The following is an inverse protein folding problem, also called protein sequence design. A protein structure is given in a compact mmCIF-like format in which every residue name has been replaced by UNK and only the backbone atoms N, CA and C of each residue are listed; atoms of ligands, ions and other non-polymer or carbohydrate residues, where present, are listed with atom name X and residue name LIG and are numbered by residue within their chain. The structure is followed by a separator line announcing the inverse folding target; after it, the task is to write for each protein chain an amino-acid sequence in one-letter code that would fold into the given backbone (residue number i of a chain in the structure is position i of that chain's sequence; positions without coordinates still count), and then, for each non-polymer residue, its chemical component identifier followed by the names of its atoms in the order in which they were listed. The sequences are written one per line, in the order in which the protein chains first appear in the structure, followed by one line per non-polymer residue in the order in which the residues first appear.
data_IF_934415491388
#
_entry.id   IF_934415491388
#
_cell.length_a   1.000
_cell.length_b   1.000
_cell.length_c   1.000
_cell.angle_alpha   90.00
_cell.angle_beta   90.00
_cell.angle_gamma   90.00
#
_symmetry.space_group_name_H-M   'P 1'
#
loop_
_entity.id
_entity.type
_entity.pdbx_description
1 polymer ?
#
# COMPACT_ATOMS: atom_id res chain seq x y z
N UNK A 1 -1.03 -26.01 -19.80
CA UNK A 1 -1.56 -27.77 -20.46
C UNK A 1 -0.93 -28.18 -21.81
N UNK A 2 0.51 -29.15 -21.17
CA UNK A 2 1.20 -29.70 -22.32
C UNK A 2 0.54 -30.95 -22.94
N UNK A 3 0.50 -31.00 -24.39
CA UNK A 3 0.04 -32.03 -24.78
C UNK A 3 1.14 -31.87 -26.28
N UNK A 4 1.72 -33.05 -26.22
CA UNK A 4 2.86 -33.38 -27.03
C UNK A 4 2.49 -34.34 -28.61
N UNK A 5 3.01 -33.49 -29.87
CA UNK A 5 3.05 -33.84 -31.09
C UNK A 5 2.37 -35.50 -31.24
N UNK A 6 1.75 -36.20 -32.41
CA UNK A 6 2.51 -36.84 -33.46
C UNK A 6 2.38 -36.60 -35.09
N UNK A 7 3.14 -36.86 -35.80
CA UNK A 7 2.60 -36.67 -37.28
C UNK A 7 2.24 -37.39 -38.20
N UNK A 8 2.44 -36.88 -39.46
CA UNK A 8 1.48 -37.33 -40.81
C UNK A 8 2.16 -36.90 -41.95
N UNK A 9 3.07 -37.68 -42.88
CA UNK A 9 3.83 -37.08 -43.63
C UNK A 9 3.09 -37.71 -45.18
N UNK A 10 2.78 -37.20 -46.00
CA UNK A 10 2.30 -38.15 -47.20
C UNK A 10 2.08 -36.78 -48.34
N UNK A 11 2.93 -37.14 -49.02
CA UNK A 11 3.21 -36.79 -50.47
C UNK A 11 2.48 -35.44 -50.91
N UNK A 12 3.34 -35.30 -51.93
CA UNK A 12 3.12 -33.80 -53.31
C UNK A 12 2.11 -34.72 -54.27
N UNK A 13 1.45 -33.76 -54.71
CA UNK A 13 0.94 -33.60 -55.90
C UNK A 13 1.09 -31.94 -56.60
N UNK A 14 1.99 -31.93 -57.42
CA UNK A 14 2.40 -30.62 -57.99
C UNK A 14 0.81 -30.76 -59.07
N UNK A 15 0.30 -29.42 -59.14
CA UNK A 15 -0.83 -28.80 -60.17
C UNK A 15 -0.18 -27.58 -60.67
N UNK A 16 0.29 -28.07 -61.85
CA UNK A 16 0.75 -26.65 -62.40
C UNK A 16 -0.68 -25.96 -63.08
N UNK A 17 -1.00 -24.67 -62.27
CA UNK A 17 -1.84 -23.98 -63.04
C UNK A 17 -1.77 -22.71 -63.28
N UNK A 18 -0.84 -22.39 -64.35
CA UNK A 18 -1.32 -20.94 -64.77
C UNK A 18 -1.79 -20.11 -64.33
N UNK A 19 -1.74 -19.06 -63.17
CA UNK A 19 -2.79 -17.79 -62.80
C UNK A 19 -2.07 -16.77 -63.50
N UNK A 20 -2.88 -16.67 -64.32
CA UNK A 20 -2.73 -14.94 -65.03
C UNK A 20 -3.35 -14.13 -63.87
N UNK A 21 -2.52 -13.54 -63.25
CA UNK A 21 -2.98 -12.11 -62.24
C UNK A 21 -3.38 -11.26 -63.15
N UNK A 22 -4.74 -11.39 -62.83
CA UNK A 22 -5.08 -10.37 -63.31
C UNK A 22 -5.00 -9.10 -61.88
N UNK A 23 -4.55 -7.82 -62.10
CA UNK A 23 -4.52 -6.81 -61.07
C UNK A 23 -5.59 -6.99 -60.64
N UNK A 24 -5.62 -7.35 -59.08
CA UNK A 24 -6.83 -7.56 -58.19
C UNK A 24 -7.25 -5.76 -58.46
N UNK A 25 -8.45 -5.83 -58.34
CA UNK A 25 -9.16 -4.53 -58.09
C UNK A 25 -9.56 -4.23 -56.66
N UNK A 26 -9.48 -2.40 -56.66
CA UNK A 26 -9.01 -2.03 -55.69
C UNK A 26 -9.78 -2.49 -53.79
N UNK A 27 -11.03 -3.34 -54.27
CA UNK A 27 -11.54 -4.15 -52.96
C UNK A 27 -10.76 -5.36 -52.47
N UNK A 28 -10.21 -5.74 -53.26
CA UNK A 28 -10.06 -6.94 -53.39
C UNK A 28 -7.86 -7.36 -52.48
N UNK A 29 -7.44 -5.94 -53.21
CA UNK A 29 -5.66 -5.99 -52.55
C UNK A 29 -5.98 -5.58 -50.96
N UNK A 30 -6.86 -4.57 -50.72
CA UNK A 30 -7.15 -3.89 -49.81
C UNK A 30 -7.25 -5.25 -48.34
N UNK A 31 -8.74 -5.56 -49.02
CA UNK A 31 -9.09 -6.53 -47.98
C UNK A 31 -8.71 -8.47 -47.76
N UNK A 32 -7.79 -8.56 -48.88
CA UNK A 32 -6.66 -9.86 -48.86
C UNK A 32 -5.06 -8.94 -47.56
N UNK A 33 -4.77 -7.85 -47.74
CA UNK A 33 -3.70 -7.44 -46.99
C UNK A 33 -4.54 -7.21 -45.23
N UNK A 34 -5.61 -6.79 -45.50
CA UNK A 34 -6.18 -6.77 -43.95
C UNK A 34 -6.40 -8.14 -43.34
N UNK A 35 -6.49 -9.24 -44.20
CA UNK A 35 -6.90 -10.08 -43.72
C UNK A 35 -5.65 -11.08 -43.34
N UNK A 36 -4.38 -11.09 -44.25
CA UNK A 36 -2.92 -11.63 -44.02
C UNK A 36 -2.05 -10.95 -42.69
N UNK A 37 -2.64 -9.38 -42.58
CA UNK A 37 -2.52 -8.69 -41.03
C UNK A 37 -2.53 -9.25 -40.06
N UNK A 38 -3.97 -9.66 -40.16
CA UNK A 38 -4.89 -10.30 -39.02
C UNK A 38 -4.37 -11.62 -38.41
N UNK A 39 -3.86 -12.46 -39.72
CA UNK A 39 -2.79 -13.84 -39.69
C UNK A 39 -1.52 -13.46 -39.58
N UNK A 40 -1.33 -12.48 -39.07
CA UNK A 40 -0.09 -12.00 -38.90
C UNK A 40 0.86 -12.41 -40.03
N UNK A 41 0.94 -12.57 -40.86
CA UNK A 41 1.39 -12.78 -42.28
C UNK A 41 1.65 -11.58 -43.10
N UNK A 42 2.88 -10.98 -42.40
CA UNK A 42 2.93 -9.40 -42.68
C UNK A 42 3.60 -9.64 -43.75
N UNK A 43 4.85 -10.26 -44.32
CA UNK A 43 5.52 -10.22 -45.28
C UNK A 43 4.92 -10.69 -47.07
N UNK A 44 3.89 -11.17 -46.62
CA UNK A 44 3.01 -11.77 -47.39
C UNK A 44 1.90 -10.35 -48.01
N UNK A 45 1.19 -9.82 -47.30
CA UNK A 45 0.66 -8.65 -47.10
C UNK A 45 1.37 -7.59 -47.59
N UNK A 46 2.74 -7.22 -47.43
CA UNK A 46 3.44 -6.23 -47.77
C UNK A 46 3.64 -6.57 -49.47
N UNK A 47 3.73 -7.98 -49.73
CA UNK A 47 3.98 -7.92 -51.12
C UNK A 47 2.73 -7.53 -51.87
N UNK A 48 1.84 -8.16 -51.48
CA UNK A 48 0.25 -7.96 -51.80
C UNK A 48 0.03 -5.91 -52.53
N UNK A 49 0.60 -5.40 -50.91
CA UNK A 49 0.72 -3.88 -51.01
C UNK A 49 1.71 -3.36 -52.12
N UNK A 50 3.20 -3.85 -52.18
CA UNK A 50 3.62 -3.17 -53.30
C UNK A 50 3.45 -3.61 -54.49
N UNK A 51 2.65 -4.74 -54.78
CA UNK A 51 2.36 -5.16 -56.31
C UNK A 51 1.32 -4.64 -56.76
N UNK A 52 0.02 -4.12 -55.44
CA UNK A 52 -0.94 -2.96 -55.50
C UNK A 52 -0.51 -1.33 -55.98
N UNK A 53 0.26 -1.05 -55.21
CA UNK A 53 1.07 0.29 -55.20
C UNK A 53 1.90 0.52 -56.59
N UNK A 54 2.42 -0.17 -57.65
CA UNK A 54 3.34 -0.13 -58.37
C UNK A 54 2.14 0.43 -59.46
N UNK A 55 1.05 -0.17 -59.57
CA UNK A 55 -0.62 0.51 -60.15
C UNK A 55 -0.91 1.46 -59.81
N UNK A 56 -1.32 1.97 -58.67
CA UNK A 56 -1.67 2.48 -57.87
C UNK A 56 -1.26 3.11 -57.04
N UNK A 57 0.01 4.62 -56.95
CA UNK A 57 1.13 4.66 -56.44
C UNK A 57 0.59 6.02 -55.15
N UNK A 58 -0.42 6.13 -55.54
CA UNK A 58 -1.70 7.55 -54.86
C UNK A 58 -3.07 6.98 -53.95
N UNK A 59 -2.68 5.55 -53.73
CA UNK A 59 -3.41 5.32 -53.09
C UNK A 59 -3.61 5.39 -51.53
N UNK A 60 -4.40 5.82 -51.24
CA UNK A 60 -3.68 6.63 -49.54
C UNK A 60 -4.64 5.53 -48.58
N UNK A 61 -5.29 4.63 -48.52
CA UNK A 61 -5.81 3.56 -48.05
C UNK A 61 -4.82 2.46 -47.70
N UNK A 62 -4.36 1.89 -48.94
CA UNK A 62 -3.05 0.92 -49.15
C UNK A 62 -1.65 1.77 -48.36
N UNK A 63 -1.53 3.04 -48.96
CA UNK A 63 -0.01 3.60 -48.33
C UNK A 63 -0.26 3.70 -46.99
N UNK A 64 -1.51 3.66 -46.18
CA UNK A 64 -1.66 4.00 -44.72
C UNK A 64 -1.63 2.73 -44.26
N UNK A 65 -1.99 1.35 -44.78
CA UNK A 65 -2.13 -0.06 -44.54
C UNK A 65 -0.14 -0.59 -44.32
N UNK A 66 0.07 -0.20 -45.71
CA UNK A 66 1.77 -0.28 -45.94
C UNK A 66 3.06 0.20 -44.30
N UNK A 67 1.98 1.75 -44.25
CA UNK A 67 2.84 1.89 -42.88
C UNK A 67 2.03 1.16 -41.45
N UNK A 68 0.67 0.93 -41.77
CA UNK A 68 0.63 -0.33 -40.45
C UNK A 68 1.49 -1.39 -39.98
N UNK A 69 1.61 -2.11 -41.19
CA UNK A 69 2.37 -3.10 -41.65
C UNK A 69 4.25 -3.19 -41.23
N UNK A 70 4.70 -2.46 -41.61
CA UNK A 70 5.85 -1.91 -41.63
C UNK A 70 6.09 -1.68 -39.93
N UNK A 71 5.20 -1.11 -39.32
CA UNK A 71 5.03 -0.54 -38.07
C UNK A 71 5.02 -2.01 -37.41
N UNK A 72 4.07 -2.91 -37.17
CA UNK A 72 3.68 -4.19 -36.72
C UNK A 72 5.10 -5.00 -36.96
N UNK A 73 6.15 -4.54 -38.14
CA UNK A 73 6.83 -5.66 -38.33
C UNK A 73 8.19 -5.00 -37.02
N UNK A 74 8.06 -3.65 -36.66
CA UNK A 74 8.98 -3.16 -35.88
C UNK A 74 9.52 -2.41 -37.02
N UNK A 75 9.55 -2.12 -38.01
CA UNK A 75 10.24 -0.99 -38.80
C UNK A 75 9.87 0.46 -38.90
N UNK A 76 9.74 1.19 -37.29
CA UNK A 76 8.99 2.20 -37.57
C UNK A 76 9.27 3.26 -38.46
N UNK A 77 11.22 3.32 -39.27
CA UNK A 77 11.14 4.21 -40.31
C UNK A 77 10.70 3.98 -41.24
N UNK A 78 10.48 3.05 -41.52
CA UNK A 78 9.39 2.99 -43.30
C UNK A 78 7.84 2.76 -42.75
N UNK A 79 7.71 2.78 -41.65
CA UNK A 79 6.25 3.22 -41.21
C UNK A 79 6.02 4.59 -41.20
N UNK A 80 7.16 5.41 -41.04
CA UNK A 80 6.99 6.60 -41.00
C UNK A 80 7.17 7.44 -42.14
N UNK A 81 7.70 7.05 -43.44
CA UNK A 81 8.13 6.93 -45.03
C UNK A 81 6.69 6.37 -45.38
N UNK A 82 5.87 5.68 -45.33
CA UNK A 82 4.75 5.62 -45.86
C UNK A 82 3.32 6.14 -45.44
N UNK A 83 3.54 6.48 -43.81
CA UNK A 83 2.41 7.68 -43.25
C UNK A 83 2.12 9.21 -43.52
N UNK A 84 3.37 9.22 -43.79
CA UNK A 84 3.68 10.85 -44.62
C UNK A 84 3.46 10.87 -45.75
N UNK A 85 3.55 9.69 -46.94
CA UNK A 85 3.00 9.67 -47.87
C UNK A 85 1.79 9.74 -48.33
N UNK A 86 1.01 8.96 -47.09
CA UNK A 86 -0.90 9.04 -46.87
C UNK A 86 -0.72 10.53 -46.61
N UNK A 87 -0.08 11.05 -45.62
CA UNK A 87 -0.78 12.41 -45.26
C UNK A 87 -0.01 13.70 -46.55
N UNK A 88 1.17 13.15 -47.42
CA UNK A 88 1.14 14.37 -48.21
C UNK A 88 -0.27 14.16 -49.27
N UNK A 89 -0.92 12.60 -49.46
CA UNK A 89 -1.92 12.66 -50.68
C UNK A 89 -3.29 13.30 -49.84
N UNK A 90 -3.19 12.63 -48.63
CA UNK A 90 -4.49 12.93 -48.20
C UNK A 90 -3.88 14.22 -46.50
N UNK A 91 -3.78 15.09 -46.92
CA UNK A 91 -3.88 15.81 -45.18
C UNK A 91 -4.62 15.79 -44.23
N UNK A 92 -5.67 15.39 -44.32
CA UNK A 92 -6.89 15.51 -43.35
C UNK A 92 -7.19 13.89 -43.03
N UNK A 93 -6.12 12.91 -43.42
CA UNK A 93 -6.59 11.83 -42.78
C UNK A 93 -5.87 11.35 -41.44
N UNK A 94 -7.21 11.38 -40.75
CA UNK A 94 -6.91 11.28 -39.58
C UNK A 94 -6.29 9.70 -38.45
N UNK A 95 -6.37 8.57 -39.03
CA UNK A 95 -5.88 7.84 -38.42
C UNK A 95 -4.36 7.75 -39.21
N UNK A 96 -4.02 8.19 -40.11
CA UNK A 96 -2.78 8.73 -40.59
C UNK A 96 -2.10 9.21 -39.51
N UNK A 97 -2.64 10.36 -38.98
CA UNK A 97 -1.79 11.02 -38.40
C UNK A 97 -1.68 10.54 -37.07
N UNK A 98 -3.01 9.93 -36.38
CA UNK A 98 -2.53 8.92 -34.81
C UNK A 98 -1.69 8.09 -35.49
N UNK A 99 -1.19 7.30 -36.27
CA UNK A 99 -0.67 6.01 -36.90
C UNK A 99 1.38 6.66 -37.04
N UNK A 100 1.04 7.72 -37.63
CA UNK A 100 2.44 8.36 -37.36
C UNK A 100 2.57 9.34 -36.34
N UNK A 101 1.82 9.58 -35.04
CA UNK A 101 2.41 9.64 -33.92
C UNK A 101 2.77 8.50 -33.11
N UNK A 102 1.85 7.42 -33.19
CA UNK A 102 2.82 6.29 -32.55
C UNK A 102 3.88 5.81 -33.02
N UNK A 103 4.19 6.15 -34.80
CA UNK A 103 5.50 5.77 -35.11
C UNK A 103 6.77 6.88 -34.87
N UNK A 104 6.14 8.25 -34.48
CA UNK A 104 7.33 9.44 -33.45
C UNK A 104 7.46 8.50 -32.16
N UNK A 105 6.86 7.76 -31.46
CA UNK A 105 6.75 7.66 -30.13
C UNK A 105 7.40 6.45 -29.85
N UNK A 106 7.18 5.70 -30.89
CA UNK A 106 7.70 4.38 -30.66
C UNK A 106 9.65 4.64 -31.35
N UNK A 107 9.64 5.93 -32.17
CA UNK A 107 11.44 5.91 -32.46
C UNK A 107 12.08 6.59 -31.20
N UNK A 108 11.57 7.40 -29.95
CA UNK A 108 11.65 8.21 -29.10
C UNK A 108 11.64 9.73 -29.54
N UNK A 109 11.11 9.59 -31.11
CA UNK A 109 10.86 10.94 -31.73
C UNK A 109 10.05 12.07 -31.02
N UNK A 110 10.25 12.15 -29.32
CA UNK A 110 9.17 13.14 -28.76
C UNK A 110 8.39 14.47 -29.23
N UNK A 111 9.37 15.08 -29.22
CA UNK A 111 8.71 17.01 -30.23
C UNK A 111 8.07 16.08 -30.93
N UNK A 112 8.85 15.37 -32.18
CA UNK A 112 7.66 15.41 -33.57
C UNK A 112 6.15 14.78 -33.16
N UNK A 113 6.15 14.06 -31.96
CA UNK A 113 5.37 13.14 -31.43
C UNK A 113 4.16 14.32 -30.74
N UNK A 114 4.57 14.94 -30.04
CA UNK A 114 4.26 16.36 -29.21
C UNK A 114 3.29 17.13 -30.33
N UNK A 115 4.42 17.60 -31.74
CA UNK A 115 3.25 18.32 -32.48
C UNK A 115 2.43 17.41 -33.82
N UNK A 116 2.26 16.32 -33.72
CA UNK A 116 1.49 15.33 -34.23
C UNK A 116 0.01 15.54 -33.68
N UNK A 117 0.57 15.00 -31.99
CA UNK A 117 -0.66 15.26 -30.89
C UNK A 117 -1.61 16.46 -31.43
N UNK A 118 -0.68 17.73 -30.92
CA UNK A 118 -1.20 18.96 -31.16
C UNK A 118 -2.11 19.15 -32.26
N UNK A 119 -1.78 18.73 -33.56
CA UNK A 119 -2.29 18.74 -34.74
C UNK A 119 -4.14 17.65 -34.97
N UNK A 120 -3.57 16.51 -34.07
CA UNK A 120 -5.05 15.40 -33.99
C UNK A 120 -5.78 16.35 -32.85
N UNK A 121 -5.17 17.29 -31.79
CA UNK A 121 -6.42 17.87 -31.23
C UNK A 121 -6.72 18.90 -32.07
N UNK A 122 -6.11 19.77 -32.79
CA UNK A 122 -6.74 21.12 -33.72
C UNK A 122 -7.88 20.01 -34.49
N UNK A 123 -7.33 19.24 -35.38
CA UNK A 123 -8.65 18.27 -35.99
C UNK A 123 -10.07 18.19 -35.35
N UNK A 124 -9.40 17.50 -34.37
CA UNK A 124 -11.23 16.73 -33.60
C UNK A 124 -10.58 17.45 -32.02
N UNK A 125 -11.01 18.35 -31.97
CA UNK A 125 -11.01 19.01 -30.30
C UNK A 125 -11.51 17.88 -29.10
N UNK A 126 -13.11 17.08 -29.59
CA UNK A 126 -13.32 16.29 -28.72
C UNK A 126 -13.09 14.83 -29.22
N UNK A 127 -12.04 14.43 -29.71
CA UNK A 127 -11.13 13.20 -29.83
C UNK A 127 -11.36 12.85 -28.06
N UNK A 128 -12.46 11.54 -28.02
CA UNK A 128 -12.51 11.18 -26.63
C UNK A 128 -10.63 10.01 -26.35
N UNK A 129 -10.35 9.91 -26.96
CA UNK A 129 -9.00 9.19 -26.81
C UNK A 129 -7.68 10.34 -27.33
N UNK A 130 -7.51 11.33 -27.13
CA UNK A 130 -6.73 12.25 -27.01
C UNK A 130 -6.25 12.22 -26.17
N UNK A 131 -6.77 12.14 -24.80
CA UNK A 131 -6.16 11.69 -23.17
C UNK A 131 -5.28 10.74 -23.35
N UNK A 132 -5.64 9.21 -24.01
CA UNK A 132 -5.12 8.18 -23.45
C UNK A 132 -3.69 8.20 -24.91
N UNK A 133 -3.72 9.05 -26.03
CA UNK A 133 -2.33 9.78 -26.63
C UNK A 133 -1.25 10.48 -26.07
N UNK A 134 -2.05 11.51 -25.31
CA UNK A 134 -1.16 12.40 -24.50
C UNK A 134 -0.35 11.15 -23.33
N UNK A 135 -1.01 10.50 -22.48
CA UNK A 135 -0.33 9.70 -21.35
C UNK A 135 0.17 8.64 -22.16
N UNK A 136 -0.63 7.90 -23.44
CA UNK A 136 1.29 7.16 -23.86
C UNK A 136 2.23 7.72 -24.28
N UNK A 137 2.07 8.81 -24.75
CA UNK A 137 3.36 9.70 -25.19
C UNK A 137 4.03 10.16 -23.48
N UNK A 138 3.55 10.56 -23.14
CA UNK A 138 3.89 11.16 -21.23
C UNK A 138 5.08 9.65 -20.85
N UNK A 139 4.02 8.36 -20.83
CA UNK A 139 4.88 7.15 -20.19
C UNK A 139 5.82 7.01 -20.99
N UNK A 140 5.70 7.01 -22.45
CA UNK A 140 7.17 6.43 -23.30
C UNK A 140 8.03 7.78 -22.50
N UNK A 141 7.81 9.20 -22.74
CA UNK A 141 9.09 9.99 -22.24
C UNK A 141 9.61 9.54 -20.80
N UNK A 142 8.79 9.56 -19.79
CA UNK A 142 9.40 8.79 -18.63
C UNK A 142 9.59 7.55 -18.08
N UNK A 143 9.76 6.53 -19.39
CA UNK A 143 9.49 5.07 -19.02
C UNK A 143 11.00 4.56 -18.25
N UNK A 144 12.17 5.22 -19.05
CA UNK A 144 13.61 4.67 -17.76
C UNK A 144 13.20 5.35 -16.75
N UNK A 145 12.58 6.40 -16.21
CA UNK A 145 12.31 6.92 -14.64
C UNK A 145 11.70 5.81 -13.80
N UNK A 146 10.37 5.54 -14.81
CA UNK A 146 9.48 5.02 -14.11
C UNK A 146 10.07 3.47 -13.75
N UNK A 147 10.84 2.81 -14.58
CA UNK A 147 11.68 1.19 -14.47
C UNK A 147 13.07 1.63 -13.35
N UNK A 148 13.60 2.98 -13.66
CA UNK A 148 14.35 2.95 -12.25
C UNK A 148 13.51 2.85 -11.04
N UNK A 149 12.43 3.89 -10.33
CA UNK A 149 11.87 3.50 -9.40
C UNK A 149 11.48 2.49 -9.29
N UNK A 150 10.62 1.65 -10.31
CA UNK A 150 10.00 -0.10 -10.25
C UNK A 150 11.68 -0.82 -9.57
N UNK A 151 12.37 -0.66 -10.03
CA UNK A 151 13.34 -1.48 -9.75
C UNK A 151 14.21 -1.06 -8.30
N UNK A 152 14.29 0.07 -8.03
CA UNK A 152 14.53 0.57 -6.56
C UNK A 152 13.71 -0.29 -5.49
N UNK A 153 12.16 0.16 -5.62
CA UNK A 153 10.97 -0.65 -5.30
C UNK A 153 11.03 -1.99 -5.11
N UNK A 154 11.33 -3.17 -5.98
CA UNK A 154 11.64 -4.55 -5.70
C UNK A 154 13.37 -4.75 -4.93
N UNK A 155 14.03 -3.39 -5.61
CA UNK A 155 15.11 -3.54 -4.49
C UNK A 155 14.96 -3.38 -3.22
N UNK A 156 13.89 -3.71 -2.11
CA UNK A 156 13.93 -2.89 -1.14
C UNK A 156 14.58 -1.29 -0.87
N UNK A 157 15.14 -0.62 -2.06
CA UNK A 157 15.88 0.52 -1.78
C UNK A 157 14.79 1.80 -1.60
N UNK A 158 13.89 1.88 -0.50
CA UNK A 158 12.54 2.41 -0.58
C UNK A 158 12.94 3.86 -0.41
N UNK A 159 13.74 4.46 0.37
CA UNK A 159 14.05 5.92 0.42
C UNK A 159 14.73 6.27 -0.85
N UNK A 160 15.76 5.48 -1.92
CA UNK A 160 15.71 5.51 -3.08
C UNK A 160 14.54 5.97 -4.15
N UNK A 161 13.57 5.01 -4.22
CA UNK A 161 12.47 4.89 -5.00
C UNK A 161 11.58 6.18 -4.91
N UNK A 162 11.78 6.57 -3.32
CA UNK A 162 11.34 7.79 -2.86
C UNK A 162 11.58 9.35 -3.30
N UNK A 163 13.03 9.46 -3.28
CA UNK A 163 13.68 10.99 -3.82
C UNK A 163 13.70 10.65 -5.29
N UNK A 164 13.48 9.64 -6.24
CA UNK A 164 13.55 9.59 -7.68
C UNK A 164 12.18 9.98 -7.62
N UNK A 165 10.81 9.69 -6.89
CA UNK A 165 9.63 9.71 -6.99
C UNK A 165 9.18 11.57 -6.86
N UNK A 166 9.44 12.03 -5.72
CA UNK A 166 9.79 13.14 -5.32
C UNK A 166 10.40 14.26 -5.92
N UNK A 167 11.42 14.05 -7.09
CA UNK A 167 12.17 14.66 -7.82
C UNK A 167 11.25 14.66 -9.60
N UNK A 168 10.77 13.35 -9.80
CA UNK A 168 9.65 13.36 -10.52
C UNK A 168 8.43 13.75 -10.74
N UNK A 169 7.75 13.87 -9.94
CA UNK A 169 6.67 15.07 -9.45
C UNK A 169 6.83 16.26 -8.83
N UNK A 170 8.35 16.67 -8.91
CA UNK A 170 8.50 18.04 -8.62
C UNK A 170 8.66 18.42 -9.68
N UNK A 171 8.86 17.84 -11.01
CA UNK A 171 8.98 18.63 -12.45
C UNK A 171 7.72 18.10 -13.20
N UNK A 172 7.05 16.99 -12.70
CA UNK A 172 5.84 16.77 -13.38
C UNK A 172 4.80 16.71 -12.40
N UNK A 173 3.99 17.60 -12.18
CA UNK A 173 2.86 17.46 -10.84
C UNK A 173 1.64 16.82 -11.20
N UNK A 174 1.02 16.14 -10.50
CA UNK A 174 0.15 15.37 -10.66
C UNK A 174 0.17 14.42 -12.57
N UNK A 175 1.14 13.95 -12.88
CA UNK A 175 1.24 12.83 -14.01
C UNK A 175 1.24 11.67 -13.03
N UNK A 176 -0.45 10.96 -13.64
CA UNK A 176 -0.60 9.55 -12.63
C UNK A 176 0.13 8.43 -12.97
N UNK A 177 1.06 8.46 -13.77
CA UNK A 177 2.21 7.26 -13.92
C UNK A 177 2.95 7.45 -12.43
N UNK A 178 3.87 8.51 -12.15
CA UNK A 178 4.60 8.87 -10.90
C UNK A 178 3.69 8.85 -9.87
N UNK A 179 2.61 9.51 -9.64
CA UNK A 179 1.23 9.30 -8.59
C UNK A 179 0.78 7.54 -8.33
N UNK A 180 0.96 7.16 -9.42
CA UNK A 180 0.93 5.06 -9.26
C UNK A 180 2.04 4.70 -8.63
N UNK A 181 3.55 5.35 -9.00
CA UNK A 181 4.76 4.98 -7.90
C UNK A 181 4.74 5.16 -6.65
N UNK A 182 4.51 6.38 -6.37
CA UNK A 182 4.35 6.79 -4.97
C UNK A 182 3.17 5.90 -4.20
N UNK A 183 1.90 5.46 -5.00
CA UNK A 183 1.18 4.67 -4.38
C UNK A 183 1.29 3.50 -4.15
N UNK A 184 2.50 2.43 -4.60
CA UNK A 184 3.46 1.76 -4.93
C UNK A 184 4.67 1.26 -3.57
N UNK A 185 4.80 2.66 -3.68
CA UNK A 185 5.38 2.78 -2.33
C UNK A 185 5.37 2.96 -1.45
N UNK A 186 4.27 3.39 -0.80
CA UNK A 186 3.41 3.97 0.39
C UNK A 186 2.83 2.34 0.94
N UNK A 187 2.45 1.20 -0.75
CA UNK A 187 1.94 0.00 -0.47
C UNK A 187 3.62 -0.89 0.11
N UNK A 188 4.46 -0.54 -0.34
CA UNK A 188 5.85 -1.36 0.21
C UNK A 188 6.05 -0.92 1.44
N UNK A 189 6.04 0.17 1.76
CA UNK A 189 5.99 0.14 3.22
C UNK A 189 4.73 0.10 4.32
N UNK A 190 4.20 -0.60 3.85
CA UNK A 190 2.52 -0.83 4.48
C UNK A 190 1.63 0.36 5.05
N UNK A 191 2.23 1.81 4.50
CA UNK A 191 1.60 2.98 4.91
C UNK A 191 0.08 2.62 3.86
N UNK A 192 -0.49 1.83 4.31
CA UNK A 192 -1.74 1.91 3.56
C UNK A 192 -2.92 2.70 3.22
N UNK A 193 -2.84 3.46 4.77
CA UNK A 193 -3.75 5.11 4.43
C UNK A 193 -3.29 6.16 3.32
N UNK A 194 -1.60 6.20 3.37
CA UNK A 194 -1.26 7.09 2.99
C UNK A 194 -1.70 6.83 0.85
N UNK A 195 -1.36 5.27 0.38
CA UNK A 195 -1.63 4.62 -0.55
C UNK A 195 -2.69 4.61 -1.66
N UNK A 196 -4.29 4.82 -0.32
CA UNK A 196 -5.01 4.97 -0.19
C UNK A 196 -5.61 6.41 -0.44
N UNK A 197 -5.19 7.25 0.09
CA UNK A 197 -5.31 8.78 -0.59
C UNK A 197 -4.86 9.10 -1.86
N UNK A 198 -3.35 8.72 -2.50
CA UNK A 198 -3.05 8.93 -3.63
C UNK A 198 -4.16 8.40 -4.76
N UNK A 199 -4.25 7.18 -4.40
CA UNK A 199 -5.38 6.47 -5.69
C UNK A 199 -6.70 7.12 -5.31
N UNK A 200 -7.05 7.40 -3.84
CA UNK A 200 -7.99 8.48 -4.32
C UNK A 200 -8.32 9.51 -5.26
N UNK A 201 -6.54 10.52 -4.33
CA UNK A 201 -6.79 11.39 -5.92
C UNK A 201 -6.81 11.89 -6.84
N UNK A 202 -6.07 10.32 -7.29
CA UNK A 202 -5.74 9.97 -8.74
C UNK A 202 -7.19 10.19 -9.36
N UNK A 203 -8.24 9.02 -8.57
CA UNK A 203 -9.39 8.64 -9.52
C UNK A 203 -10.52 9.92 -9.62
N UNK A 204 -10.21 10.74 -8.50
CA UNK A 204 -11.30 12.05 -8.34
C UNK A 204 -10.53 13.10 -9.41
N UNK A 205 -9.69 13.60 -9.20
CA UNK A 205 -9.37 14.69 -9.59
C UNK A 205 -7.81 14.61 -11.11
N UNK A 206 -7.33 13.48 -11.20
CA UNK A 206 -6.10 13.26 -12.63
C UNK A 206 -7.21 12.51 -13.49
N UNK A 207 -7.26 11.23 -13.18
CA UNK A 207 -7.91 9.87 -14.11
C UNK A 207 -8.69 9.16 -13.29
N UNK A 208 -10.19 9.47 -13.66
CA UNK A 208 -11.17 8.36 -13.12
C UNK A 208 -11.20 7.17 -14.08
N UNK A 209 -10.30 6.91 -14.79
CA UNK A 209 -9.94 5.50 -15.58
C UNK A 209 -8.70 4.91 -14.72
N UNK A 210 -7.79 5.75 -14.47
CA UNK A 210 -6.83 4.33 -13.92
C UNK A 210 -6.69 3.06 -13.63
N UNK A 211 -6.60 2.82 -14.45
CA UNK A 211 -6.50 1.37 -14.27
C UNK A 211 -5.91 1.05 -12.83
N UNK A 212 -4.83 1.12 -13.02
CA UNK A 212 -3.93 0.82 -11.44
C UNK A 212 -3.95 1.47 -10.22
N UNK A 213 -4.60 2.50 -10.06
CA UNK A 213 -5.79 3.22 -9.32
C UNK A 213 -6.84 2.32 -8.86
N UNK A 214 -7.20 1.93 -9.87
CA UNK A 214 -8.79 1.21 -9.27
C UNK A 214 -8.34 0.51 -8.54
N UNK A 215 -7.51 -0.84 -9.26
CA UNK A 215 -7.17 -1.95 -8.99
C UNK A 215 -6.56 -2.24 -7.40
N UNK A 216 -5.84 -0.99 -7.06
CA UNK A 216 -4.81 -0.66 -6.10
C UNK A 216 -5.97 -0.55 -4.90
N UNK A 217 -7.05 0.91 -5.08
CA UNK A 217 -7.83 0.95 -4.13
C UNK A 217 -8.94 0.01 -3.56
N UNK A 218 -9.15 -1.02 -4.73
CA UNK A 218 -10.08 -1.67 -4.70
C UNK A 218 -9.73 -2.93 -3.76
N UNK A 219 -8.34 -3.22 -4.15
CA UNK A 219 -7.65 -3.92 -3.08
C UNK A 219 -7.60 -3.72 -1.59
N UNK A 220 -7.30 -2.31 -1.43
CA UNK A 220 -7.50 -1.49 0.04
C UNK A 220 -8.47 -1.18 0.75
N UNK A 221 -9.60 -1.21 -0.23
CA UNK A 221 -11.15 -1.02 0.53
C UNK A 221 -11.47 -2.82 0.70
N UNK A 222 -11.08 -3.59 0.20
CA UNK A 222 -11.83 -5.29 0.12
C UNK A 222 -10.78 -5.71 1.59
N UNK A 223 -9.61 -5.13 1.98
CA UNK A 223 -8.62 -5.38 3.00
C UNK A 223 -9.06 -4.81 4.40
N UNK A 224 -8.78 -3.50 4.90
CA UNK A 224 -9.83 -2.70 5.53
C UNK A 224 -10.14 -1.23 4.95
N UNK A 225 -11.47 -1.32 5.37
CA UNK A 225 -12.14 -0.36 4.21
C UNK A 225 -11.84 1.35 4.99
N UNK A 226 -11.46 1.04 6.64
CA UNK A 226 -11.41 2.21 7.99
C UNK A 226 -10.36 3.49 7.15
N UNK A 227 -8.96 2.88 6.18
CA UNK A 227 -8.02 3.71 6.42
C UNK A 227 -8.59 4.27 4.97
N UNK A 228 -9.67 4.40 4.13
CA UNK A 228 -9.74 4.86 3.01
C UNK A 228 -10.66 6.51 3.71
N UNK A 229 -10.67 6.77 4.93
CA UNK A 229 -11.25 7.83 5.38
C UNK A 229 -10.23 8.70 5.93
N UNK A 230 -9.27 8.06 6.14
CA UNK A 230 -8.07 9.42 6.03
C UNK A 230 -7.06 8.65 6.61
N UNK A 231 -5.70 9.72 6.95
CA UNK A 231 -4.46 9.37 7.36
C UNK A 231 -4.88 9.72 8.65
N UNK A 232 -5.82 10.59 9.69
CA UNK A 232 -5.57 10.84 10.68
C UNK A 232 -6.88 10.03 11.53
N UNK A 233 -6.01 9.72 12.79
CA UNK A 233 -7.33 9.19 13.62
C UNK A 233 -7.24 9.72 14.60
N UNK A 234 -8.53 9.62 15.17
CA UNK A 234 -8.90 10.00 16.69
C UNK A 234 -9.79 8.89 17.71
N UNK A 235 -9.20 8.34 18.55
CA UNK A 235 -9.51 7.43 19.51
C UNK A 235 -9.83 8.05 20.90
N UNK A 236 -10.47 7.20 21.75
CA UNK A 236 -10.92 7.35 23.24
C UNK A 236 -11.26 5.84 23.38
N UNK A 237 -10.29 5.91 24.58
CA UNK A 237 -10.61 3.88 24.75
C UNK A 237 -10.79 4.26 26.90
N UNK A 238 -11.61 3.88 27.35
CA UNK A 238 -11.96 4.05 29.20
C UNK A 238 -11.88 2.28 29.54
N UNK A 239 -11.25 1.94 30.66
CA UNK A 239 -11.37 0.47 31.20
C UNK A 239 -11.56 1.13 33.00
N UNK A 240 -12.68 0.20 33.13
CA UNK A 240 -13.36 0.45 34.83
C UNK A 240 -12.78 -0.72 35.30
N UNK A 241 -12.25 -0.91 36.65
CA UNK A 241 -12.12 -2.27 37.23
C UNK A 241 -12.17 -2.43 38.37
N UNK A 242 -13.49 -2.88 38.45
CA UNK A 242 -13.73 -3.44 40.21
C UNK A 242 -11.95 -4.29 40.48
N UNK A 243 -11.45 -4.43 42.34
CA UNK A 243 -10.66 -4.69 42.85
C UNK A 243 -11.15 -5.37 44.10
N UNK A 244 -11.48 -6.54 44.18
CA UNK A 244 -12.26 -6.93 44.92
C UNK A 244 -11.50 -6.75 46.53
N UNK A 245 -10.03 -6.99 46.44
CA UNK A 245 -9.62 -6.95 47.74
C UNK A 245 -9.92 -5.68 48.57
N UNK A 246 -9.84 -4.48 47.64
CA UNK A 246 -9.57 -2.91 48.58
C UNK A 246 -11.09 -2.70 48.31
N UNK A 247 -11.82 -3.51 47.61
CA UNK A 247 -13.39 -3.05 47.29
C UNK A 247 -13.41 -1.61 46.59
N UNK A 248 -12.78 -1.48 45.62
CA UNK A 248 -12.49 0.23 44.94
C UNK A 248 -13.12 -0.42 43.50
N UNK A 249 -13.07 0.64 43.10
CA UNK A 249 -13.09 0.43 41.39
C UNK A 249 -12.25 1.40 40.47
N UNK A 250 -11.31 1.13 40.00
CA UNK A 250 -10.42 1.79 39.49
C UNK A 250 -10.88 2.34 37.68
N UNK A 251 -10.23 3.52 37.52
CA UNK A 251 -10.43 3.22 36.11
C UNK A 251 -8.93 4.28 35.20
N UNK A 252 -9.34 3.98 34.44
CA UNK A 252 -8.03 4.59 33.21
C UNK A 252 -8.72 4.36 31.68
N UNK A 253 -8.38 5.83 31.36
CA UNK A 253 -8.96 6.27 29.70
C UNK A 253 -7.55 6.57 28.95
N UNK A 254 -7.77 6.77 27.72
CA UNK A 254 -6.74 7.29 26.81
C UNK A 254 -7.41 8.01 25.59
N UNK A 255 -6.72 8.98 25.89
CA UNK A 255 -7.45 9.38 24.65
C UNK A 255 -6.05 9.80 23.47
N UNK A 256 -6.52 9.21 21.92
CA UNK A 256 -5.06 9.33 21.30
C UNK A 256 -5.68 10.03 19.96
N UNK A 257 -4.32 10.84 19.70
CA UNK A 257 -4.66 11.24 17.83
C UNK A 257 -3.51 10.26 17.27
N UNK A 258 -3.76 9.93 16.24
CA UNK A 258 -2.47 9.32 14.97
C UNK A 258 -3.04 10.03 13.63
N UNK A 259 -1.34 9.90 13.33
CA UNK A 259 -1.16 10.51 11.58
C UNK A 259 -0.36 9.48 11.22
N UNK A 260 -0.54 9.01 9.67
CA UNK A 260 -0.39 8.36 9.09
C UNK A 260 0.55 9.24 8.11
N UNK A 261 1.74 9.18 8.15
CA UNK A 261 2.79 10.18 6.91
C UNK A 261 3.98 9.63 6.33
N UNK A 262 4.51 10.26 5.12
CA UNK A 262 5.46 9.68 4.33
C UNK A 262 6.81 8.49 4.84
N UNK A 263 6.99 8.83 6.76
CA UNK A 263 7.87 8.32 6.94
C UNK A 263 7.21 7.23 7.86
N UNK A 264 6.62 7.22 8.52
CA UNK A 264 5.62 6.47 9.49
C UNK A 264 4.29 6.61 10.20
N UNK A 265 3.79 6.21 10.90
CA UNK A 265 2.48 6.88 11.91
C UNK A 265 3.61 7.14 13.18
N UNK A 266 2.64 8.30 13.67
CA UNK A 266 2.63 9.30 14.64
C UNK A 266 1.50 8.88 15.22
N UNK A 267 1.76 8.91 16.70
CA UNK A 267 0.53 8.27 17.53
C UNK A 267 0.97 9.34 18.99
N UNK A 268 0.16 10.16 18.85
CA UNK A 268 -0.37 10.62 20.55
C UNK A 268 -1.41 10.76 21.50
N UNK A 269 -0.79 10.43 22.48
CA UNK A 269 -1.81 9.93 23.48
C UNK A 269 -1.58 10.69 24.84
N UNK A 270 -2.93 11.07 25.72
CA UNK A 270 -3.11 11.52 26.92
C UNK A 270 -3.79 9.95 27.47
N UNK A 271 -2.98 9.56 28.50
CA UNK A 271 -3.58 8.37 29.47
C UNK A 271 -4.09 9.20 30.61
N UNK A 272 -5.16 8.91 31.48
CA UNK A 272 -5.53 9.15 32.60
C UNK A 272 -6.01 8.21 33.40
N UNK A 273 -5.53 7.96 34.50
CA UNK A 273 -5.75 6.98 35.57
C UNK A 273 -6.29 7.24 37.11
N UNK A 274 -7.18 7.12 37.53
CA UNK A 274 -7.59 7.15 39.19
C UNK A 274 -7.83 5.46 39.52
N UNK A 275 -6.82 5.53 40.30
CA UNK A 275 -6.42 4.51 41.29
C UNK A 275 -6.12 4.90 43.02
N UNK A 276 -6.66 3.53 43.93
CA UNK A 276 -6.50 4.26 45.18
C UNK A 276 -6.56 5.71 46.13
N UNK A 277 -7.66 6.67 45.14
CA UNK A 277 -8.43 7.79 45.80
C UNK A 277 -7.32 8.79 45.10
N UNK A 278 -6.75 8.73 44.24
CA UNK A 278 -5.28 9.62 43.40
C UNK A 278 -5.78 9.56 41.90
N UNK A 279 -5.74 10.68 41.26
CA UNK A 279 -5.94 10.71 40.04
C UNK A 279 -4.26 11.11 39.28
N UNK A 280 -4.10 10.68 38.14
CA UNK A 280 -2.61 10.76 37.49
C UNK A 280 -3.20 10.68 35.57
N UNK A 281 -2.07 11.63 35.40
CA UNK A 281 -1.97 11.83 33.97
C UNK A 281 -0.84 11.76 33.18
N UNK A 282 -0.58 10.78 32.12
CA UNK A 282 0.58 11.01 31.48
C UNK A 282 0.34 11.38 29.61
N UNK A 283 1.10 12.66 29.53
CA UNK A 283 1.27 12.01 28.18
C UNK A 283 2.52 11.54 27.10
N UNK A 284 2.24 11.01 25.93
CA UNK A 284 3.10 9.78 25.24
C UNK A 284 2.86 10.11 23.91
N UNK A 285 4.07 9.69 23.15
CA UNK A 285 4.32 10.05 21.64
C UNK A 285 4.96 8.42 21.07
N UNK A 286 4.20 8.35 20.25
CA UNK A 286 4.87 6.63 19.20
C UNK A 286 5.49 7.03 17.88
N UNK A 287 6.40 6.73 17.83
CA UNK A 287 6.81 7.11 16.14
C UNK A 287 7.39 5.48 15.98
N UNK A 288 6.40 5.06 14.71
CA UNK A 288 6.83 4.33 13.86
C UNK A 288 7.37 4.14 12.13
N UNK A 289 8.43 4.66 12.60
CA UNK A 289 9.22 4.46 11.25
C UNK A 289 9.52 3.50 10.56
N UNK A 290 8.79 3.66 9.20
CA UNK A 290 9.47 2.32 8.20
C UNK A 290 10.74 2.07 7.33
N UNK A 291 11.92 1.50 8.09
CA UNK A 291 13.17 1.53 7.57
C UNK A 291 13.28 0.91 5.88
N UNK A 292 12.59 -0.28 5.73
CA UNK A 292 12.11 -1.12 4.31
C UNK A 292 11.21 -1.95 4.48
N UNK A 293 10.63 -2.54 3.51
CA UNK A 293 9.30 -3.48 3.72
C UNK A 293 9.48 -4.61 4.89
N UNK A 294 10.50 -5.11 5.23
CA UNK A 294 10.53 -6.10 5.96
C UNK A 294 10.93 -5.29 7.85
N UNK A 295 11.13 -4.08 7.52
CA UNK A 295 11.72 -3.60 9.15
C UNK A 295 11.07 -2.48 9.69
N UNK A 296 10.51 -2.26 10.33
CA UNK A 296 9.99 -0.81 11.27
C UNK A 296 10.61 -1.11 13.31
N UNK A 297 10.30 0.31 13.21
CA UNK A 297 10.59 0.75 14.72
C UNK A 297 9.07 0.96 15.27
N UNK A 298 9.47 0.95 16.75
CA UNK A 298 8.19 1.78 17.54
C UNK A 298 9.56 2.08 18.61
N UNK A 299 9.43 3.62 18.30
CA UNK A 299 10.14 4.42 19.59
C UNK A 299 9.25 5.26 20.48
N UNK A 300 8.68 4.97 21.51
CA UNK A 300 8.04 5.63 22.61
C UNK A 300 9.08 6.85 23.40
N UNK A 301 7.73 7.04 24.02
CA UNK A 301 8.32 8.42 25.11
C UNK A 301 7.22 8.17 25.67
N UNK A 302 7.53 9.38 27.31
CA UNK A 302 5.98 10.03 27.97
C UNK A 302 6.36 10.50 28.99
N UNK A 303 5.64 11.32 29.87
CA UNK A 303 5.80 11.69 30.64
C UNK A 303 4.92 12.38 31.48
N UNK A 304 4.99 12.53 33.12
CA UNK A 304 3.79 12.05 34.09
C UNK A 304 4.18 13.68 34.95
N UNK A 305 3.28 14.28 34.99
CA UNK A 305 3.66 15.67 36.12
C UNK A 305 3.71 15.11 37.30
N UNK A 306 2.87 14.32 37.79
CA UNK A 306 2.56 13.45 38.95
C UNK A 306 3.06 11.75 39.24
N UNK A 307 4.24 11.42 39.69
CA UNK A 307 4.94 10.64 39.19
C UNK A 307 4.08 9.30 40.16
N UNK A 308 2.66 8.83 40.70
CA UNK A 308 2.01 8.33 41.27
C UNK A 308 1.39 6.83 40.98
N UNK A 309 0.78 7.17 39.61
CA UNK A 309 0.71 6.33 39.13
C UNK A 309 1.23 5.91 37.49
N UNK A 310 1.90 6.87 37.35
CA UNK A 310 2.38 7.10 36.27
C UNK A 310 4.29 7.07 36.46
N UNK A 311 5.13 6.59 35.47
CA UNK A 311 6.46 6.94 35.68
C UNK A 311 6.55 8.18 35.30
N UNK A 312 7.09 8.92 36.36
CA UNK A 312 7.66 10.52 35.69
C UNK A 312 7.99 10.77 34.40
N UNK A 313 8.79 10.04 33.77
CA UNK A 313 9.61 9.92 32.60
C UNK A 313 9.78 8.48 31.73
N UNK A 314 9.58 7.81 30.58
CA UNK A 314 10.31 6.59 30.13
C UNK A 314 10.23 6.92 28.74
N UNK A 315 11.11 5.93 28.12
CA UNK A 315 11.56 6.35 26.51
C UNK A 315 11.84 4.55 26.97
N UNK A 316 11.14 4.55 24.94
CA UNK A 316 11.63 3.26 24.90
C UNK A 316 11.84 2.56 23.17
N UNK A 317 12.44 1.91 22.74
CA UNK A 317 12.58 1.63 21.26
C UNK A 317 12.16 0.01 21.28
N UNK A 318 11.49 -0.49 20.28
CA UNK A 318 11.63 -2.04 19.80
C UNK A 318 11.73 -2.05 18.28
N UNK A 319 12.37 -3.00 17.60
CA UNK A 319 12.68 -2.91 16.02
C UNK A 319 11.60 -4.40 15.83
N UNK A 320 11.45 -4.25 14.75
CA UNK A 320 9.97 -5.08 14.38
C UNK A 320 10.81 -5.76 12.92
N UNK A 321 10.73 -7.22 12.63
CA UNK A 321 11.15 -7.76 11.56
C UNK A 321 10.46 -8.42 10.87
N UNK A 322 9.08 -8.07 9.72
CA UNK A 322 8.16 -8.81 9.52
C UNK A 322 8.59 -9.65 8.36
N UNK A 323 8.84 -10.87 8.55
CA UNK A 323 9.14 -12.11 7.90
C UNK A 323 8.45 -12.36 6.84
N UNK A 324 8.49 -14.14 6.26
CA UNK A 324 7.40 -14.49 5.84
C UNK A 324 6.65 -15.48 6.65
N UNK A 325 7.66 -15.87 7.22
CA UNK A 325 6.57 -16.51 8.27
C UNK A 325 5.92 -16.28 9.57
N UNK A 326 6.82 -15.13 9.95
CA UNK A 326 6.27 -14.47 10.99
C UNK A 326 6.78 -13.08 11.28
N UNK A 327 6.44 -11.99 11.75
CA UNK A 327 6.78 -11.09 12.24
C UNK A 327 7.54 -11.08 13.56
N UNK A 328 8.89 -10.75 13.93
CA UNK A 328 9.59 -11.09 15.35
C UNK A 328 10.25 -9.71 15.87
N UNK A 329 9.80 -9.43 16.78
CA UNK A 329 10.53 -8.06 17.31
C UNK A 329 11.19 -8.33 18.83
N UNK A 330 12.28 -7.30 18.74
CA UNK A 330 13.08 -6.80 20.25
C UNK A 330 13.00 -5.62 20.74
N UNK A 331 12.48 -5.12 21.66
CA UNK A 331 12.76 -3.87 22.27
C UNK A 331 13.39 -3.89 23.83
N UNK A 332 13.43 -2.56 24.45
CA UNK A 332 13.71 -2.10 25.50
C UNK A 332 12.73 -1.04 25.95
N UNK A 333 12.29 -0.68 27.28
CA UNK A 333 12.07 0.78 27.81
C UNK A 333 13.04 0.62 28.91
N UNK A 334 13.10 2.47 29.45
CA UNK A 334 13.29 2.81 30.09
C UNK A 334 12.64 3.65 31.23
N UNK A 335 12.17 3.26 32.85
CA UNK A 335 11.55 4.11 32.96
C UNK A 335 11.38 4.13 34.28
N UNK A 336 11.70 6.05 34.76
CA UNK A 336 12.03 6.68 35.89
C UNK A 336 10.83 7.33 36.93
N UNK A 337 10.64 6.70 38.07
CA UNK A 337 9.49 7.18 38.79
C UNK A 337 9.94 8.19 39.64
N UNK A 338 10.65 8.17 40.54
CA UNK A 338 11.67 8.90 41.43
C UNK A 338 13.17 8.81 41.12
N UNK A 339 13.26 9.79 40.18
CA UNK A 339 15.17 9.97 39.71
C UNK A 339 15.67 10.51 40.84
N UNK A 340 17.16 9.88 41.34
CA UNK A 340 17.56 8.57 40.91
C UNK A 340 17.50 7.13 41.62
N UNK A 341 16.56 6.99 42.51
CA UNK A 341 16.05 6.10 43.22
C UNK A 341 15.07 5.29 42.65
N UNK A 342 14.44 5.34 42.17
CA UNK A 342 13.06 4.30 41.73
C UNK A 342 13.02 4.59 39.99
N UNK A 343 13.56 3.43 39.85
CA UNK A 343 13.18 3.04 38.36
C UNK A 343 13.44 1.57 37.70
N UNK A 344 13.17 1.41 36.88
CA UNK A 344 13.09 0.12 36.24
C UNK A 344 13.37 -0.04 34.61
N UNK A 345 14.21 -1.19 33.76
CA UNK A 345 14.14 -1.30 32.70
C UNK A 345 13.37 -2.35 32.35
N UNK A 346 12.49 -2.33 31.46
CA UNK A 346 12.26 -3.51 30.67
C UNK A 346 12.27 -4.09 29.09
N UNK A 347 12.64 -5.23 29.05
CA UNK A 347 13.06 -5.75 27.85
C UNK A 347 12.01 -6.90 27.36
N UNK A 348 11.61 -6.49 25.91
CA UNK A 348 10.79 -7.39 25.26
C UNK A 348 11.35 -8.11 23.97
N UNK A 349 10.18 -8.67 23.38
CA UNK A 349 10.26 -9.00 21.78
C UNK A 349 9.32 -10.02 21.69
N UNK A 350 8.57 -10.47 20.32
CA UNK A 350 7.80 -10.86 20.18
C UNK A 350 7.82 -11.77 18.82
N UNK A 351 7.22 -13.05 18.91
CA UNK A 351 6.75 -13.72 17.28
C UNK A 351 5.46 -13.70 17.22
N UNK A 352 4.78 -13.05 15.74
CA UNK A 352 3.69 -13.03 15.93
C UNK A 352 3.84 -13.59 14.25
N UNK A 353 2.12 -14.24 14.37
CA UNK A 353 1.84 -14.93 12.91
C UNK A 353 0.75 -14.71 12.54
N UNK A 354 0.77 -14.07 11.34
CA UNK A 354 -0.94 -14.38 10.31
C UNK A 354 -1.33 -15.58 9.51
N UNK A 355 -2.24 -16.30 9.94
CA UNK A 355 -2.55 -17.36 9.54
C UNK A 355 -3.95 -17.17 8.86
N UNK A 356 -4.54 -16.96 7.33
CA UNK A 356 -5.97 -16.49 7.07
C UNK A 356 -5.97 -15.36 7.64
N UNK A 357 -7.63 -15.41 8.61
CA UNK A 357 -7.94 -14.09 8.85
C UNK A 357 -7.63 -14.09 10.48
N UNK A 358 -6.82 -15.14 10.70
CA UNK A 358 -6.31 -15.43 12.54
C UNK A 358 -4.80 -14.60 12.55
N UNK A 359 -4.64 -14.05 13.48
CA UNK A 359 -3.36 -13.95 14.10
C UNK A 359 -2.95 -14.24 15.78
N UNK A 360 -1.78 -14.97 16.03
CA UNK A 360 -1.54 -15.38 17.02
C UNK A 360 -0.18 -15.01 17.79
N UNK A 361 -0.02 -14.54 18.84
CA UNK A 361 1.53 -13.59 19.12
C UNK A 361 1.50 -14.03 20.45
N UNK A 362 3.31 -14.31 20.47
CA UNK A 362 3.92 -14.65 22.07
C UNK A 362 4.45 -14.07 22.28
N UNK A 363 4.81 -13.10 23.42
CA UNK A 363 5.41 -11.82 24.02
C UNK A 363 5.92 -12.06 25.39
N UNK A 364 7.41 -12.40 25.54
CA UNK A 364 7.55 -12.13 27.11
C UNK A 364 8.07 -10.32 27.61
N UNK A 365 7.75 -10.38 28.66
CA UNK A 365 8.25 -9.01 29.67
C UNK A 365 9.03 -9.14 30.47
N UNK A 366 10.81 -8.99 30.47
CA UNK A 366 11.27 -8.95 31.14
C UNK A 366 11.74 -7.93 32.13
N UNK A 367 11.35 -7.73 33.64
CA UNK A 367 11.56 -6.62 34.63
C UNK A 367 12.89 -6.56 35.35
N UNK A 368 13.77 -5.56 34.49
CA UNK A 368 14.88 -5.45 35.60
C UNK A 368 14.79 -4.04 36.83
N UNK A 369 14.38 -4.14 37.71
CA UNK A 369 14.38 -2.49 38.88
C UNK A 369 15.77 -2.39 39.25
N UNK A 370 15.51 -1.07 39.70
CA UNK A 370 17.45 -0.28 40.56
C UNK A 370 17.36 -1.09 41.69
N UNK A 371 16.34 -1.59 42.02
CA UNK A 371 16.10 -2.22 43.66
C UNK A 371 15.01 -3.11 43.69
N UNK A 372 15.48 -4.42 44.31
CA UNK A 372 14.54 -5.53 44.50
C UNK A 372 14.81 -6.51 43.23
N UNK A 373 13.71 -7.79 43.43
CA UNK A 373 13.78 -8.69 42.45
C UNK A 373 13.39 -8.79 41.14
N UNK A 374 14.13 -9.01 40.09
CA UNK A 374 13.37 -9.48 38.61
C UNK A 374 12.13 -9.86 38.91
N UNK A 375 11.22 -9.67 37.78
CA UNK A 375 10.15 -10.43 37.16
C UNK A 375 9.99 -10.75 36.04
N UNK A 376 9.43 -11.71 35.34
CA UNK A 376 9.28 -12.32 33.90
C UNK A 376 7.44 -12.64 33.92
N UNK A 377 7.15 -12.04 32.65
CA UNK A 377 5.58 -12.09 32.43
C UNK A 377 5.66 -12.43 31.09
N UNK A 378 4.74 -13.38 30.56
CA UNK A 378 4.57 -13.81 29.02
C UNK A 378 2.66 -13.41 28.96
N UNK A 379 2.84 -13.38 27.58
CA UNK A 379 1.54 -13.30 27.08
C UNK A 379 1.38 -13.72 25.65
N UNK A 380 -0.08 -13.97 25.59
CA UNK A 380 -0.45 -14.96 24.20
C UNK A 380 -1.73 -14.31 23.85
N UNK A 381 -1.47 -14.07 22.85
CA UNK A 381 -2.68 -13.34 21.93
C UNK A 381 -3.55 -14.29 20.45
N UNK A 382 -4.82 -14.14 20.95
CA UNK A 382 -5.02 -14.97 19.22
C UNK A 382 -6.12 -14.07 19.43
N UNK A 383 -6.27 -13.42 17.79
CA UNK A 383 -7.02 -12.53 17.19
C UNK A 383 -7.76 -13.29 16.21
N UNK A 384 -8.70 -13.34 15.94
CA UNK A 384 -9.49 -13.15 14.49
C UNK A 384 -10.41 -12.48 13.77
N UNK A 385 -10.29 -12.00 12.36
CA UNK A 385 -10.50 -11.07 11.78
C UNK A 385 -12.05 -11.71 11.02
N UNK A 386 -12.81 -10.85 10.94
CA UNK A 386 -14.09 -11.32 10.48
C UNK A 386 -14.26 -10.82 8.81
N UNK A 387 -14.95 -10.35 8.44
CA UNK A 387 -14.94 -9.82 6.62
C UNK A 387 -14.19 -8.64 6.68
N UNK A 388 -13.29 -8.21 7.57
CA UNK A 388 -12.65 -6.63 6.78
C UNK A 388 -11.45 -6.79 8.31
N UNK A 389 -10.33 -5.88 8.40
CA UNK A 389 -9.52 -5.81 8.99
C UNK A 389 -9.69 -4.84 10.52
N UNK A 390 -10.71 -3.96 10.21
CA UNK A 390 -10.87 -3.41 10.90
C UNK A 390 -12.33 -4.09 11.83
N UNK A 391 -13.14 -5.09 11.33
CA UNK A 391 -14.04 -6.15 12.11
C UNK A 391 -13.15 -7.46 13.03
N UNK A 392 -12.91 -7.49 14.16
CA UNK A 392 -12.03 -8.42 14.72
C UNK A 392 -12.58 -8.84 16.39
N UNK A 393 -12.31 -9.65 16.94
CA UNK A 393 -12.41 -10.56 18.04
C UNK A 393 -10.67 -11.02 18.36
N UNK A 394 -10.53 -10.55 19.39
CA UNK A 394 -8.92 -10.73 20.28
C UNK A 394 -9.18 -11.23 22.11
N UNK A 395 -8.47 -12.26 22.16
CA UNK A 395 -8.38 -12.80 23.42
C UNK A 395 -6.83 -12.83 24.07
N UNK A 396 -6.17 -12.29 25.35
CA UNK A 396 -5.21 -12.11 25.58
C UNK A 396 -5.02 -12.59 26.54
N UNK A 397 -4.20 -14.02 27.43
CA UNK A 397 -3.81 -14.61 28.27
C UNK A 397 -2.22 -14.31 28.55
N UNK A 398 -2.25 -13.87 29.83
CA UNK A 398 -1.22 -13.73 30.44
C UNK A 398 -0.63 -14.38 31.51
N UNK A 399 0.38 -15.02 31.83
CA UNK A 399 1.06 -15.59 33.39
C UNK A 399 2.38 -15.40 33.27
N UNK A 400 2.18 -14.90 34.69
CA UNK A 400 3.87 -15.04 35.10
C UNK A 400 3.46 -14.61 36.38
N UNK A 401 5.24 -13.68 36.32
CA UNK A 401 5.75 -12.13 37.53
C UNK A 401 5.51 -11.24 37.24
N UNK A 402 5.21 -9.81 37.75
CA UNK A 402 5.53 -8.94 37.86
C UNK A 402 5.76 -7.22 38.33
N UNK A 403 6.47 -6.93 38.63
CA UNK A 403 6.28 -5.49 39.40
C UNK A 403 5.19 -5.05 39.95
N UNK A 404 4.36 -4.85 41.40
CA UNK A 404 3.29 -4.02 41.31
C UNK A 404 3.50 -2.71 40.70
N UNK A 405 2.68 -2.80 39.93
CA UNK A 405 2.79 -1.13 38.89
C UNK A 405 1.34 -0.76 39.02
N UNK A 406 0.87 -0.84 40.24
CA UNK A 406 -0.54 -0.57 40.44
C UNK A 406 -0.48 1.05 41.35
N UNK A 407 1.00 1.15 42.69
CA UNK A 407 0.92 1.94 43.34
C UNK A 407 2.78 2.09 43.02
N UNK A 408 2.68 3.17 42.24
CA UNK A 408 4.40 4.09 41.91
C UNK A 408 5.08 4.55 42.86
N UNK A 409 4.51 4.75 44.90
CA UNK A 409 5.07 5.29 45.57
C UNK A 409 5.61 4.91 46.22
N UNK A 410 4.61 3.44 46.41
CA UNK A 410 5.01 2.17 47.58
C UNK A 410 6.02 1.14 47.05
N UNK A 411 6.36 1.19 45.68
CA UNK A 411 7.35 0.68 44.75
C UNK A 411 8.01 -0.38 45.39
N UNK A 412 8.14 -0.75 46.34
CA UNK A 412 9.60 -1.67 46.75
C UNK A 412 9.93 -2.95 45.89
N UNK A 413 9.27 -2.81 44.30
CA UNK A 413 9.62 -3.59 43.70
C UNK A 413 9.03 -5.15 44.01
N UNK A 414 8.14 -4.68 44.56
CA UNK A 414 7.06 -6.27 45.22
C UNK A 414 6.78 -7.17 43.53
N UNK A 415 7.50 -8.29 43.31
CA UNK A 415 6.80 -9.22 42.38
C UNK A 415 5.87 -9.76 43.07
N UNK A 416 4.83 -9.47 42.26
CA UNK A 416 3.38 -10.03 42.30
C UNK A 416 3.45 -11.19 41.19
N UNK A 417 2.72 -12.56 41.41
CA UNK A 417 2.12 -13.59 40.37
C UNK A 417 0.95 -12.89 39.84
N UNK A 418 1.30 -12.77 38.49
CA UNK A 418 -0.32 -12.39 37.60
C UNK A 418 -0.46 -13.77 36.87
N UNK A 419 -1.76 -13.60 36.92
CA UNK A 419 -2.43 -14.68 35.68
C UNK A 419 -3.76 -13.55 35.35
N UNK A 420 -3.83 -13.63 33.84
CA UNK A 420 -5.11 -12.64 33.34
C UNK A 420 -5.43 -13.37 32.31
N UNK A 421 -6.66 -12.93 31.67
CA UNK A 421 -7.33 -13.57 30.33
C UNK A 421 -8.22 -11.47 30.18
N UNK A 422 -7.92 -11.51 29.01
CA UNK A 422 -8.88 -10.75 28.29
C UNK A 422 -9.38 -10.75 27.34
N UNK A 423 -10.67 -10.26 27.09
CA UNK A 423 -11.54 -10.53 25.84
C UNK A 423 -12.05 -8.53 24.98
N UNK A 424 -11.64 -8.46 23.64
CA UNK A 424 -12.14 -7.95 22.61
C UNK A 424 -12.78 -7.90 21.89
N UNK A 425 -14.40 -7.12 21.36
CA UNK A 425 -14.62 -7.67 20.15
C UNK A 425 -14.48 -5.80 19.35
N UNK A 426 -14.16 -6.05 18.11
CA UNK A 426 -14.35 -4.02 17.83
C UNK A 426 -14.82 -4.44 16.42
N UNK A 427 -15.78 -3.52 16.16
CA UNK A 427 -16.96 -3.72 15.22
C UNK A 427 -16.31 -2.25 14.61
N UNK A 428 -17.30 -1.97 13.10
CA UNK A 428 -16.92 -0.86 12.15
C UNK A 428 -18.24 -0.27 12.62
N UNK A 429 -18.72 1.21 12.34
CA UNK A 429 -19.88 1.50 12.54
C UNK A 429 -19.70 2.50 11.33
N UNK A 430 -20.93 3.23 10.62
CA UNK A 430 -21.08 4.33 10.08
C UNK A 430 -20.18 3.88 8.75
N UNK A 431 -20.49 2.71 7.66
CA UNK A 431 -19.60 2.61 6.58
C UNK A 431 -18.22 2.49 7.09
N UNK A 432 -17.80 2.21 8.02
CA UNK A 432 -16.18 1.90 8.54
C UNK A 432 -15.71 3.28 8.71
N UNK A 433 -16.63 4.22 8.76
CA UNK A 433 -15.86 5.60 9.30
C UNK A 433 -15.33 5.38 10.85
N UNK A 434 -16.24 5.25 11.53
CA UNK A 434 -15.97 5.00 13.23
C UNK A 434 -15.34 3.42 13.64
N UNK A 435 -15.11 2.95 14.02
CA UNK A 435 -14.71 1.31 15.21
C UNK A 435 -15.39 1.70 16.54
N UNK A 436 -15.70 1.16 17.24
CA UNK A 436 -16.35 0.96 18.41
C UNK A 436 -15.49 -0.56 18.53
N UNK A 437 -14.99 -0.41 20.13
CA UNK A 437 -14.68 -2.01 20.90
C UNK A 437 -15.28 -1.82 22.26
N UNK A 438 -15.26 -3.31 22.64
CA UNK A 438 -16.06 -3.97 24.00
C UNK A 438 -15.29 -4.86 24.02
N UNK A 439 -14.78 -4.65 25.49
CA UNK A 439 -13.98 -5.60 26.28
C UNK A 439 -14.14 -5.90 27.71
N UNK A 440 -13.79 -7.11 28.06
CA UNK A 440 -13.84 -7.52 29.49
C UNK A 440 -12.57 -7.76 29.94
N UNK A 441 -12.06 -7.79 30.87
CA UNK A 441 -10.75 -8.30 31.64
C UNK A 441 -10.92 -8.80 32.47
N UNK A 442 -10.23 -9.89 33.52
CA UNK A 442 -9.76 -10.76 34.50
C UNK A 442 -8.57 -11.09 34.59
N UNK A 443 -8.20 -10.39 36.18
CA UNK A 443 -6.66 -10.58 36.58
C UNK A 443 -6.40 -11.42 37.79
N UNK A 444 -6.03 -12.24 38.13
CA UNK A 444 -5.57 -12.94 38.95
C UNK A 444 -4.43 -12.69 40.32
N UNK A 445 -3.82 -12.02 41.13
CA UNK A 445 -2.65 -11.14 41.23
C UNK A 445 -2.76 -11.95 43.00
N UNK A 446 -1.12 -12.31 43.03
CA UNK A 446 -1.04 -13.24 44.20
C UNK A 446 0.22 -12.48 44.83
N UNK A 447 0.20 -11.47 45.74
CA UNK A 447 1.09 -10.99 45.99
C UNK A 447 2.32 -11.70 47.37
N UNK A 448 3.39 -11.80 48.01
CA UNK A 448 4.41 -12.35 48.45
C UNK A 448 3.79 -12.85 49.92
N UNK A 449 3.24 -11.75 50.43
CA UNK A 449 2.33 -11.89 51.71
C UNK A 449 0.90 -13.04 51.66
N UNK A 450 1.03 -13.47 51.02
CA UNK A 450 -0.23 -14.11 50.47
C UNK A 450 -1.78 -13.45 50.21
N UNK A 451 -1.29 -12.01 50.07
CA UNK A 451 -2.50 -11.21 49.67
C UNK A 451 -3.12 -11.33 48.07
N UNK A 452 -4.41 -11.67 48.25
CA UNK A 452 -4.71 -11.83 47.00
C UNK A 452 -5.93 -10.52 46.17
N UNK A 453 -5.33 -10.68 44.85
CA UNK A 453 -5.82 -9.26 44.49
C UNK A 453 -7.00 -10.11 43.03
N UNK A 454 -8.54 -9.77 43.30
CA UNK A 454 -8.86 -10.35 41.69
C UNK A 454 -9.16 -9.11 41.31
N UNK A 455 -9.13 -8.51 40.23
CA UNK A 455 -9.44 -7.28 39.43
C UNK A 455 -10.44 -7.85 38.11
N UNK A 456 -11.55 -7.01 38.00
CA UNK A 456 -12.16 -7.22 36.99
C UNK A 456 -12.38 -6.11 36.25
N UNK A 457 -12.68 -6.01 34.75
CA UNK A 457 -13.03 -4.49 34.49
C UNK A 457 -13.93 -5.03 33.25
N UNK A 458 -14.63 -3.88 32.51
CA UNK A 458 -15.00 -3.61 30.87
C UNK A 458 -14.23 -2.77 30.56
N UNK A 459 -14.55 -2.77 28.90
CA UNK A 459 -13.17 -1.98 28.30
C UNK A 459 -14.12 -1.27 27.10
N UNK A 460 -14.22 -0.14 27.18
CA UNK A 460 -15.22 0.14 25.90
C UNK A 460 -14.19 1.19 24.87
N UNK A 461 -14.42 1.58 23.88
CA UNK A 461 -13.97 2.72 22.73
C UNK A 461 -14.36 2.55 21.66
N UNK A 462 -14.10 4.09 21.23
CA UNK A 462 -14.58 4.64 20.06
C UNK A 462 -13.56 5.34 18.88
N UNK A 463 -13.00 4.98 17.79
CA UNK A 463 -12.55 5.64 16.93
C UNK A 463 -12.84 6.25 15.46
N UNK A 464 -12.27 7.10 15.29
CA UNK A 464 -12.68 7.77 13.96
C UNK A 464 -11.38 8.24 13.01
N UNK A 465 -11.52 7.62 11.65
CA UNK A 465 -10.70 8.15 10.72
C UNK A 465 -11.15 9.39 10.04
N UNK A 466 -10.25 10.23 9.31
CA UNK A 466 -10.75 11.29 8.58
C UNK A 466 -9.31 12.04 7.97
N UNK A 467 -9.68 12.49 6.56
CA UNK A 467 -8.74 12.93 6.01
C UNK A 467 -8.22 14.32 6.51
N UNK A 468 -7.23 14.85 5.38
CA UNK A 468 -6.74 16.26 6.18
C UNK A 468 -7.39 17.27 6.23
N UNK A 469 -7.64 18.02 7.35
CA UNK A 469 -8.29 19.48 7.81
C UNK A 469 -8.18 20.02 6.32
N UNK A 470 -9.02 20.83 5.07
CA UNK A 470 -8.80 21.28 4.13
C UNK A 470 -8.19 22.43 4.65
N UNK A 471 -6.71 22.87 4.29
CA UNK A 471 -6.09 24.21 4.02
C UNK A 471 -6.90 25.65 3.66
#
# INVERSE_FOLDING_TARGET
MKLVKYPILICSIAILTSVSFAAPNLPAAFTTMQELRKQNKVDEAITVGETYLNLHPKDADVLLLMGLLYYQKGNHALAEKYYKKTLNISPNYFDAKVALFRAYVAMQKYRQAEDMLNQIARAKPNYRELKNLQAFLNRAKNAKELQKIDAAIKQDKLDAANKLIEQSLLLHPNDPDFMNKQADLYLARHQYAMAAQVDKKILRQIDPNNAAAKAAFKSLKDLNPHILYGVNEAGFNSEIDHVTYLNTTWQYSTLYYSRAGERGKMILSVNNASRFGHNASQAMVNLYPVLNSHMYLNLEGGFAQQPILFPKVFAGAEAFLAGNLAEVSAGFRNSTILAPSIAFAQYTGSIAKEWQNFLVSFRPYYYIPIHGDNSLLYTLTFAKFFATRDFFAKVVLGSGTSPNLADLLTVDFIVVSNNFITGEIQFPLYKHMFSCNVGWDYQHWVFPDKRVWNISGIVFGLNMSFEDFKK
#
